data_IF_956123437093
#
_entry.id   IF_956123437093
#
_cell.length_a   1.000
_cell.length_b   1.000
_cell.length_c   1.000
_cell.angle_alpha   90.00
_cell.angle_beta   90.00
_cell.angle_gamma   90.00
#
_symmetry.space_group_name_H-M   'P 1'
#
loop_
_entity.id
_entity.type
_entity.pdbx_description
1 polymer ?
#
# COMPACT_ATOMS: atom_id res chain seq x y z
N UNK A 1 21.25 56.68 2.08
CA UNK A 1 20.25 55.68 2.44
C UNK A 1 19.73 54.16 1.74
N UNK A 2 19.14 55.13 0.52
CA UNK A 2 18.46 53.67 -0.32
C UNK A 2 19.63 52.38 -0.75
N UNK A 3 20.49 52.04 -0.66
CA UNK A 3 21.33 51.34 -1.20
C UNK A 3 21.17 50.24 0.06
N UNK A 4 21.48 50.46 1.56
CA UNK A 4 21.06 49.45 2.38
C UNK A 4 20.05 48.90 2.44
N UNK A 5 18.78 49.47 2.00
CA UNK A 5 17.72 48.68 2.33
C UNK A 5 17.10 47.70 1.48
N UNK A 6 17.94 48.08 -0.54
CA UNK A 6 17.46 47.04 -1.29
C UNK A 6 18.54 46.07 -0.67
N UNK A 7 19.62 45.90 -0.16
CA UNK A 7 20.39 44.50 0.33
C UNK A 7 19.34 44.12 1.35
N UNK A 8 18.96 45.05 2.54
CA UNK A 8 18.12 44.15 3.48
C UNK A 8 17.14 43.23 3.09
N UNK A 9 16.00 44.10 1.65
CA UNK A 9 15.26 43.29 1.21
C UNK A 9 15.61 41.93 0.90
N UNK A 10 16.83 41.72 -0.04
CA UNK A 10 16.92 40.74 -0.57
C UNK A 10 17.73 39.29 0.38
N UNK A 11 18.30 40.10 1.57
CA UNK A 11 18.52 38.90 2.42
C UNK A 11 17.36 38.26 3.25
N UNK A 12 16.21 39.74 3.40
CA UNK A 12 14.75 39.14 4.53
C UNK A 12 14.15 38.05 3.08
N UNK A 13 14.48 38.13 1.80
CA UNK A 13 13.96 37.20 0.87
C UNK A 13 14.32 35.73 0.91
N UNK A 14 15.47 35.73 1.14
CA UNK A 14 16.87 34.21 1.33
C UNK A 14 16.09 33.13 2.45
N UNK A 15 15.62 34.22 3.42
CA UNK A 15 15.15 33.31 4.97
C UNK A 15 13.97 32.70 4.46
N UNK A 16 13.02 33.14 3.93
CA UNK A 16 11.84 32.33 3.45
C UNK A 16 11.76 31.13 2.90
N UNK A 17 12.96 30.80 2.11
CA UNK A 17 12.84 29.55 1.56
C UNK A 17 13.86 28.38 1.68
N UNK A 18 13.60 28.70 3.23
CA UNK A 18 14.31 27.01 3.89
C UNK A 18 12.56 26.91 4.72
N UNK A 19 11.92 26.25 3.84
CA UNK A 19 10.97 25.68 4.09
C UNK A 19 11.55 24.34 3.84
N UNK A 20 12.49 23.68 5.04
CA UNK A 20 12.77 22.11 4.85
C UNK A 20 11.44 21.33 5.36
N UNK A 21 10.94 20.78 4.67
CA UNK A 21 9.63 19.62 4.54
C UNK A 21 9.81 18.57 5.18
N UNK A 22 10.35 18.73 7.17
CA UNK A 22 10.50 17.97 7.89
C UNK A 22 9.58 17.00 8.05
N UNK A 23 8.43 16.46 7.06
CA UNK A 23 7.21 15.64 7.44
C UNK A 23 7.78 14.47 7.90
N UNK A 24 7.36 14.26 9.56
CA UNK A 24 8.02 12.93 10.13
C UNK A 24 6.35 11.91 10.14
N UNK A 25 6.79 10.73 9.62
CA UNK A 25 5.49 9.85 9.16
C UNK A 25 5.44 9.02 10.22
N UNK A 26 4.61 9.03 10.94
CA UNK A 26 4.45 7.55 12.11
C UNK A 26 4.87 6.37 11.95
N UNK A 27 5.90 5.94 12.53
CA UNK A 27 6.65 5.10 12.28
C UNK A 27 5.81 3.25 13.05
N UNK A 28 5.38 2.76 12.13
CA UNK A 28 4.62 1.61 13.26
C UNK A 28 5.19 0.44 13.69
N UNK A 29 4.67 0.73 14.59
CA UNK A 29 5.95 0.25 16.46
C UNK A 29 5.23 -0.87 16.86
N UNK A 30 3.66 -1.55 16.84
CA UNK A 30 2.82 -1.46 17.53
C UNK A 30 3.22 -2.95 17.79
N UNK A 31 2.72 -3.92 16.55
CA UNK A 31 2.50 -5.51 17.14
C UNK A 31 3.34 -6.40 15.96
N UNK A 32 4.00 -7.38 16.12
CA UNK A 32 4.64 -8.67 15.42
C UNK A 32 3.15 -8.82 14.17
N UNK A 33 3.26 -8.43 13.18
CA UNK A 33 2.60 -9.24 11.77
C UNK A 33 2.80 -10.51 10.92
N UNK A 34 2.71 -11.01 10.61
CA UNK A 34 2.61 -12.58 9.99
C UNK A 34 2.26 -12.43 8.94
N UNK A 35 2.92 -12.00 7.62
CA UNK A 35 2.35 -11.69 6.10
C UNK A 35 2.39 -12.50 5.27
N UNK A 36 1.70 -12.93 4.17
CA UNK A 36 1.72 -13.73 3.31
C UNK A 36 2.04 -12.93 2.24
N UNK A 37 3.12 -13.39 1.50
CA UNK A 37 3.76 -12.81 0.02
C UNK A 37 3.83 -13.67 -1.13
N UNK A 38 3.14 -12.78 -2.17
CA UNK A 38 3.39 -13.81 -3.49
C UNK A 38 3.98 -12.88 -4.42
N UNK A 39 5.55 -13.19 -4.34
CA UNK A 39 6.26 -12.11 -5.02
C UNK A 39 7.55 -11.64 -4.09
N UNK A 40 8.45 -10.87 -4.78
CA UNK A 40 9.31 -9.78 -3.94
C UNK A 40 9.32 -8.86 -3.08
N UNK A 41 9.78 -8.71 -1.87
CA UNK A 41 9.79 -7.26 -1.27
C UNK A 41 11.36 -6.60 -1.40
N UNK A 42 11.07 -5.49 -1.97
CA UNK A 42 12.45 -4.93 -2.63
C UNK A 42 12.87 -3.68 -1.40
N UNK A 43 11.81 -2.93 -0.86
CA UNK A 43 11.85 -1.88 -0.01
C UNK A 43 11.41 -1.48 1.35
N UNK A 44 11.37 -2.58 2.14
CA UNK A 44 10.73 -2.45 3.37
C UNK A 44 11.40 -3.62 4.08
N UNK A 45 12.06 -3.75 5.28
CA UNK A 45 12.55 -4.42 6.28
C UNK A 45 11.71 -3.33 7.22
N UNK A 46 10.99 -4.08 8.20
CA UNK A 46 10.82 -4.22 9.54
C UNK A 46 11.19 -5.18 10.65
N UNK A 47 11.90 -4.90 11.60
CA UNK A 47 11.57 -5.92 12.97
C UNK A 47 10.61 -6.83 13.37
N UNK A 48 9.73 -6.03 13.07
CA UNK A 48 7.98 -6.26 13.86
C UNK A 48 7.73 -7.12 12.77
N UNK A 49 8.13 -7.21 11.28
CA UNK A 49 6.76 -7.34 10.40
C UNK A 49 7.90 -8.64 9.60
N UNK A 50 7.37 -10.12 9.91
CA UNK A 50 7.36 -11.29 9.18
C UNK A 50 6.66 -11.22 7.99
N UNK A 51 7.64 -11.37 6.84
CA UNK A 51 7.21 -11.78 5.35
C UNK A 51 7.39 -13.87 5.00
N UNK A 52 6.51 -14.01 4.73
CA UNK A 52 6.57 -15.08 4.70
C UNK A 52 6.02 -15.12 2.63
N UNK A 53 7.32 -16.08 2.10
CA UNK A 53 6.81 -16.25 0.78
C UNK A 53 5.94 -17.33 0.64
N UNK A 54 4.53 -16.93 -0.10
CA UNK A 54 3.57 -18.42 -0.53
C UNK A 54 3.75 -18.34 -2.02
N UNK A 55 3.03 -19.07 -2.46
CA UNK A 55 2.20 -19.42 -3.91
C UNK A 55 1.14 -18.45 -4.31
N UNK A 56 0.67 -18.78 -5.57
CA UNK A 56 -0.40 -18.77 -5.94
C UNK A 56 -1.27 -19.95 -5.33
N UNK A 57 -1.02 -21.40 -5.20
CA UNK A 57 -1.43 -22.41 -4.81
C UNK A 57 -2.14 -22.35 -3.66
N UNK A 58 -1.09 -22.06 -2.69
CA UNK A 58 -2.06 -21.75 -1.25
C UNK A 58 -2.65 -20.87 -0.83
N UNK A 59 -3.55 -19.62 -2.02
CA UNK A 59 -4.35 -18.97 -1.91
C UNK A 59 -5.60 -20.00 -1.62
N UNK A 60 -5.93 -21.04 -2.52
CA UNK A 60 -7.07 -21.91 -2.42
C UNK A 60 -7.36 -22.59 -1.22
N UNK A 61 -6.34 -23.08 -0.52
CA UNK A 61 -5.98 -23.26 1.21
C UNK A 61 -6.86 -22.45 2.40
N UNK A 62 -7.84 -22.28 2.70
CA UNK A 62 -7.98 -21.73 3.33
C UNK A 62 -7.34 -21.48 4.64
N UNK A 63 -6.99 -23.29 4.79
CA UNK A 63 -6.06 -23.40 6.08
C UNK A 63 -4.77 -22.56 6.50
N UNK A 64 -4.23 -22.43 5.13
CA UNK A 64 -2.87 -21.94 5.00
C UNK A 64 -3.24 -20.41 5.12
N UNK A 65 -4.38 -19.77 4.73
CA UNK A 65 -4.51 -18.35 4.44
C UNK A 65 -4.69 -17.99 6.07
N UNK A 66 -5.24 -18.44 6.73
CA UNK A 66 -5.97 -18.18 8.27
C UNK A 66 -4.51 -18.38 9.43
N UNK A 67 -3.19 -18.81 8.79
CA UNK A 67 -1.67 -18.59 9.18
C UNK A 67 -1.07 -17.30 9.12
N UNK A 68 -1.85 -15.97 8.24
CA UNK A 68 -1.71 -14.92 8.07
C UNK A 68 -2.41 -13.82 8.57
N UNK A 69 -2.09 -12.54 8.77
CA UNK A 69 -2.61 -11.60 9.03
C UNK A 69 -3.21 -10.90 7.69
N UNK A 70 -2.07 -11.08 6.68
CA UNK A 70 -2.72 -10.84 5.42
C UNK A 70 -1.56 -10.93 4.45
N UNK A 71 -2.51 -11.00 3.39
CA UNK A 71 -1.33 -11.53 2.31
C UNK A 71 -1.17 -10.40 0.96
N UNK A 72 -0.04 -10.35 0.66
CA UNK A 72 0.19 -9.43 0.02
C UNK A 72 1.04 -9.48 -1.53
N UNK A 73 0.59 -9.24 -2.62
CA UNK A 73 0.90 -9.51 -4.08
C UNK A 73 1.57 -8.14 -4.06
N UNK A 74 3.26 -8.41 -4.62
CA UNK A 74 3.92 -7.64 -5.27
C UNK A 74 3.19 -7.53 -6.79
N UNK A 75 4.01 -5.65 -7.71
CA UNK A 75 3.85 -5.62 -8.69
C UNK A 75 3.72 -6.83 -10.12
N UNK A 76 5.12 -7.78 -10.05
CA UNK A 76 5.16 -8.51 -11.08
C UNK A 76 3.83 -9.19 -10.81
N UNK A 77 3.13 -9.80 -9.77
CA UNK A 77 2.21 -10.71 -9.71
C UNK A 77 0.80 -10.20 -9.97
N UNK A 78 0.57 -9.05 -9.99
CA UNK A 78 -0.81 -8.56 -10.05
C UNK A 78 -1.40 -8.43 -11.17
N UNK A 79 -0.73 -9.31 -12.57
CA UNK A 79 -2.14 -9.68 -13.46
C UNK A 79 -2.55 -10.82 -13.36
N UNK A 80 -1.38 -11.85 -12.67
CA UNK A 80 -1.81 -13.06 -12.30
C UNK A 80 -3.30 -13.42 -11.33
N UNK A 81 -2.46 -12.10 -10.08
CA UNK A 81 -3.73 -11.98 -8.70
C UNK A 81 -5.41 -11.26 -9.60
N UNK A 82 -5.41 -10.92 -10.70
CA UNK A 82 -6.83 -10.42 -11.15
C UNK A 82 -7.44 -11.35 -12.26
N UNK A 83 -6.74 -12.98 -12.03
CA UNK A 83 -7.35 -13.64 -12.95
C UNK A 83 -8.69 -13.98 -12.35
N UNK A 84 -9.65 -14.51 -13.02
CA UNK A 84 -10.89 -14.69 -12.40
C UNK A 84 -11.30 -15.62 -11.19
N UNK A 85 -10.42 -17.13 -11.27
CA UNK A 85 -10.62 -17.97 -10.39
C UNK A 85 -10.12 -17.72 -9.03
N UNK A 86 -9.62 -16.37 -8.87
CA UNK A 86 -9.13 -15.45 -7.40
C UNK A 86 -9.98 -14.88 -6.89
N UNK A 87 -10.88 -14.31 -7.77
CA UNK A 87 -11.67 -12.73 -7.45
C UNK A 87 -12.79 -13.21 -6.36
N UNK A 88 -13.70 -14.50 -6.28
CA UNK A 88 -13.67 -15.37 -5.12
C UNK A 88 -13.11 -15.60 -3.96
N UNK A 89 -12.18 -15.83 -3.57
CA UNK A 89 -11.55 -16.33 -2.80
C UNK A 89 -11.36 -14.51 -2.17
N UNK A 90 -10.95 -13.29 -2.80
CA UNK A 90 -10.92 -12.41 -2.13
C UNK A 90 -12.20 -11.73 -1.44
N UNK A 91 -13.55 -12.03 -1.85
CA UNK A 91 -14.74 -11.98 -1.57
C UNK A 91 -15.02 -13.30 -0.48
N UNK A 92 -14.68 -14.12 -0.41
CA UNK A 92 -15.11 -14.97 1.01
C UNK A 92 -14.01 -15.16 1.85
N UNK A 93 -12.84 -15.00 1.67
CA UNK A 93 -11.78 -15.48 2.67
C UNK A 93 -11.72 -13.87 4.59
N UNK A 94 -11.68 -14.03 5.08
CA UNK A 94 -11.40 -13.16 6.18
C UNK A 94 -10.07 -12.54 5.94
N UNK A 95 -9.02 -12.71 5.64
CA UNK A 95 -8.03 -12.48 5.48
C UNK A 95 -7.74 -11.30 4.90
N UNK A 96 -7.45 -9.80 5.10
CA UNK A 96 -7.13 -9.15 3.91
C UNK A 96 -6.04 -9.28 3.16
N UNK A 97 -6.09 -8.56 1.98
CA UNK A 97 -5.42 -8.70 0.68
C UNK A 97 -5.27 -7.43 0.29
N UNK A 98 -3.83 -7.19 -0.07
CA UNK A 98 -3.16 -6.38 -0.47
C UNK A 98 -2.19 -6.25 -2.16
N UNK A 99 -2.43 -5.59 -2.38
CA UNK A 99 -1.95 -5.28 -4.07
C UNK A 99 -1.04 -4.39 -3.78
N UNK A 100 0.22 -4.25 -3.67
CA UNK A 100 0.95 -3.42 -3.78
C UNK A 100 1.26 -2.81 -5.14
N UNK A 101 2.03 -1.74 -5.05
CA UNK A 101 2.17 -1.09 -6.72
C UNK A 101 1.23 -0.96 -7.71
N UNK A 102 -0.02 -0.92 -6.85
CA UNK A 102 -1.43 -0.98 -8.05
C UNK A 102 -1.57 0.07 -8.30
N UNK A 103 -2.08 0.51 -9.42
CA UNK A 103 -2.50 1.78 -9.85
C UNK A 103 -4.17 1.61 -10.07
N UNK A 104 -4.71 0.45 -10.54
CA UNK A 104 -6.13 -0.15 -11.40
C UNK A 104 -6.73 0.11 -10.11
N UNK A 105 -6.48 0.60 -8.92
CA UNK A 105 -7.48 0.09 -7.67
C UNK A 105 -7.86 -1.16 -7.57
N UNK A 106 -9.69 -1.77 -7.41
CA UNK A 106 -9.89 -2.62 -6.47
C UNK A 106 -10.36 -3.45 -7.86
N UNK A 107 -11.13 -2.61 -8.44
CA UNK A 107 -11.51 -3.05 -9.64
C UNK A 107 -10.96 -4.48 -10.04
N UNK A 108 -9.92 -4.61 -11.07
CA UNK A 108 -9.26 -5.62 -11.53
C UNK A 108 -9.17 -7.28 -10.60
N UNK A 109 -9.47 -7.25 -9.42
CA UNK A 109 -9.46 -8.53 -8.62
C UNK A 109 -10.96 -8.26 -8.08
N UNK A 110 -11.87 -7.75 -8.13
CA UNK A 110 -13.11 -7.95 -7.80
C UNK A 110 -14.03 -8.29 -8.51
N UNK A 111 -14.06 -7.73 -10.00
CA UNK A 111 -15.00 -8.41 -11.02
C UNK A 111 -14.29 -9.44 -11.92
N UNK A 112 -14.92 -10.38 -12.04
CA UNK A 112 -14.26 -11.80 -12.72
C UNK A 112 -14.28 -12.02 -14.22
N UNK A 113 -14.82 -10.20 -15.16
CA UNK A 113 -14.45 -9.88 -16.15
C UNK A 113 -13.65 -8.86 -16.69
N UNK A 114 -12.68 -8.35 -15.54
CA UNK A 114 -12.09 -7.19 -16.41
C UNK A 114 -10.20 -7.59 -15.06
N UNK A 115 -9.64 -8.32 -16.19
CA UNK A 115 -8.43 -8.21 -16.09
C UNK A 115 -7.45 -7.31 -15.11
N UNK A 116 -6.12 -7.20 -15.09
CA UNK A 116 -5.09 -6.41 -14.38
C UNK A 116 -4.66 -5.69 -16.44
N UNK A 117 -4.63 -6.08 -16.98
CA UNK A 117 -4.09 -5.60 -18.06
C UNK A 117 -5.11 -4.77 -18.46
N UNK A 118 -6.29 -5.06 -18.94
CA UNK A 118 -7.59 -4.46 -19.20
C UNK A 118 -8.02 -3.05 -18.33
N UNK A 119 -7.96 -2.61 -16.86
CA UNK A 119 -8.62 -2.51 -16.16
C UNK A 119 -8.20 -0.86 -16.47
N UNK A 120 -8.44 0.13 -16.57
CA UNK A 120 -7.92 1.76 -16.43
C UNK A 120 -7.41 1.66 -15.36
N UNK A 121 -6.49 2.89 -15.39
CA UNK A 121 -6.17 3.52 -13.88
C UNK A 121 -6.97 4.00 -13.06
N UNK A 122 -6.77 3.84 -11.99
CA UNK A 122 -7.79 4.41 -10.85
C UNK A 122 -7.10 5.53 -10.32
N UNK A 123 -7.80 6.75 -10.51
CA UNK A 123 -7.25 7.92 -9.74
C UNK A 123 -6.45 8.60 -10.89
N UNK A 124 -5.86 10.32 -10.31
CA UNK A 124 -5.13 10.26 -10.62
C UNK A 124 -5.15 11.95 -9.54
N UNK A 125 -3.00 11.42 -9.03
CA UNK A 125 -2.60 10.66 -9.32
C UNK A 125 -3.70 9.27 -8.35
N UNK A 126 -2.91 8.25 -9.59
CA UNK A 126 -3.37 7.01 -8.77
C UNK A 126 -2.64 6.30 -7.33
N UNK A 127 -3.08 5.65 -6.61
CA UNK A 127 -2.63 5.15 -5.64
C UNK A 127 -1.65 4.15 -5.71
N UNK A 128 -0.74 3.70 -4.93
CA UNK A 128 0.42 3.09 -4.44
C UNK A 128 0.16 1.85 -4.14
N UNK A 129 -1.21 1.56 -3.56
CA UNK A 129 -1.19 0.68 -2.91
C UNK A 129 -2.84 0.35 -2.77
N UNK A 130 -3.58 -1.11 -2.75
CA UNK A 130 -4.73 -1.26 -2.95
C UNK A 130 -5.09 -2.10 -1.80
N UNK A 131 -6.22 -1.93 -0.43
CA UNK A 131 -6.43 -3.48 0.37
C UNK A 131 -7.97 -3.50 -0.28
N UNK A 132 -8.04 -4.92 -0.10
CA UNK A 132 -9.35 -5.19 -0.21
C UNK A 132 -9.30 -6.39 1.08
N UNK A 133 -10.98 -6.32 2.06
CA UNK A 133 -11.25 -7.18 3.31
C UNK A 133 -12.77 -7.31 3.66
N UNK A 134 -13.27 -8.48 4.34
CA UNK A 134 -14.41 -8.43 4.24
C UNK A 134 -14.48 -7.75 5.88
N UNK A 135 -15.88 -6.89 5.87
CA UNK A 135 -15.90 -6.46 6.83
C UNK A 135 -17.86 -6.88 7.45
N UNK A 136 -17.65 -8.11 7.88
CA UNK A 136 -18.94 -8.97 8.37
C UNK A 136 -19.38 -9.81 7.06
N UNK A 137 -20.47 -8.89 5.94
CA UNK A 137 -20.77 -9.64 4.57
C UNK A 137 -20.17 -8.97 3.88
N UNK A 138 -19.66 -7.73 3.59
CA UNK A 138 -19.40 -6.64 3.04
C UNK A 138 -18.14 -6.77 2.33
N UNK A 139 -17.64 -6.34 1.53
CA UNK A 139 -16.25 -6.51 0.64
C UNK A 139 -16.03 -4.73 0.53
N UNK A 140 -15.00 -4.20 1.50
CA UNK A 140 -14.37 -3.06 1.44
C UNK A 140 -12.87 -3.00 0.67
N UNK A 141 -13.02 -1.48 0.11
CA UNK A 141 -11.46 -1.51 -0.12
C UNK A 141 -10.73 -0.08 0.12
N UNK A 142 -9.98 0.12 0.24
CA UNK A 142 -9.02 0.90 0.66
C UNK A 142 -7.84 1.03 -0.07
N UNK A 143 -7.45 2.20 -0.45
CA UNK A 143 -6.35 3.21 -1.65
C UNK A 143 -5.32 3.80 -0.37
N UNK A 144 -3.96 3.59 -0.90
CA UNK A 144 -2.87 4.43 -0.41
C UNK A 144 -2.04 5.31 -1.34
N UNK A 145 -2.47 6.32 -1.53
CA UNK A 145 -1.61 6.93 -2.24
C UNK A 145 0.06 7.24 -2.00
N UNK A 146 0.54 7.60 -2.09
CA UNK A 146 2.37 8.31 -1.84
C UNK A 146 2.38 9.62 -1.62
N UNK A 147 2.58 10.38 -0.09
CA UNK A 147 2.99 11.58 0.33
C UNK A 147 3.47 12.29 -1.29
N UNK A 148 2.55 13.23 -1.75
CA UNK A 148 2.71 14.35 -2.73
C UNK A 148 3.22 13.52 -3.93
N UNK A 149 2.88 12.09 -4.05
CA UNK A 149 2.91 11.12 -5.27
C UNK A 149 3.96 11.03 -5.74
N UNK A 150 5.10 11.07 -4.90
CA UNK A 150 6.42 11.24 -4.88
C UNK A 150 7.03 9.65 -4.73
N UNK A 151 7.50 8.94 -5.63
CA UNK A 151 7.92 7.25 -5.09
C UNK A 151 9.31 7.28 -4.34
N UNK A 152 9.35 7.36 -3.14
CA UNK A 152 10.75 7.38 -2.37
C UNK A 152 10.84 6.53 -1.47
N UNK A 153 11.58 6.59 -0.85
CA UNK A 153 11.86 5.06 0.34
C UNK A 153 10.99 5.70 1.53
N UNK A 154 10.91 6.75 1.64
CA UNK A 154 10.44 7.31 3.01
C UNK A 154 8.72 7.18 2.73
N UNK A 155 8.90 7.68 1.74
CA UNK A 155 7.01 7.84 1.37
C UNK A 155 6.15 6.12 0.89
N UNK A 156 7.35 4.81 0.73
CA UNK A 156 6.73 3.93 0.42
C UNK A 156 6.98 3.42 2.20
N UNK A 157 7.61 3.57 2.90
CA UNK A 157 7.47 3.17 4.35
C UNK A 157 6.44 3.68 5.31
N UNK A 158 5.98 5.02 4.78
CA UNK A 158 4.61 5.71 5.23
C UNK A 158 3.48 4.54 4.98
N UNK A 159 3.31 4.66 3.49
CA UNK A 159 2.62 3.47 2.99
C UNK A 159 2.17 1.84 3.86
N UNK A 160 3.49 1.68 3.84
CA UNK A 160 3.40 0.12 4.73
C UNK A 160 3.63 0.19 6.09
N UNK A 161 3.42 1.38 6.70
CA UNK A 161 3.08 1.70 8.10
C UNK A 161 1.67 1.91 7.81
N UNK A 162 1.11 2.62 7.19
CA UNK A 162 -0.63 2.73 7.14
C UNK A 162 -1.17 1.12 7.15
N UNK A 163 -1.01 0.83 5.82
CA UNK A 163 -1.37 -0.73 5.60
C UNK A 163 -0.93 -1.61 6.77
N UNK A 164 0.30 -1.53 7.93
CA UNK A 164 0.10 -2.56 8.87
C UNK A 164 -1.01 -2.42 9.82
N UNK A 165 -1.04 -0.17 10.33
CA UNK A 165 -1.87 0.12 11.18
C UNK A 165 -3.28 -0.74 10.64
N UNK A 166 -3.50 -0.47 9.81
CA UNK A 166 -5.25 -1.34 8.93
C UNK A 166 -5.46 -2.27 8.92
N UNK A 167 -4.40 -3.34 8.95
CA UNK A 167 -4.06 -4.97 9.36
C UNK A 167 -4.43 -5.22 10.96
N UNK A 168 -3.52 -4.09 11.71
CA UNK A 168 -3.85 -4.06 13.06
C UNK A 168 -6.01 -3.87 13.43
N UNK A 169 -6.28 -3.25 12.94
CA UNK A 169 -7.54 -2.11 13.29
C UNK A 169 -8.34 -3.59 12.45
N UNK A 170 -8.20 -4.25 11.80
CA UNK A 170 -9.18 -4.98 10.93
C UNK A 170 -9.01 -6.51 11.49
N UNK A 171 -7.99 -6.96 11.95
CA UNK A 171 -7.64 -7.96 12.32
C UNK A 171 -8.66 -8.93 13.51
N UNK A 172 -9.97 -10.26 12.57
CA UNK A 172 -10.68 -10.67 12.99
C UNK A 172 -10.68 -11.43 14.09
#
# INVERSE_FOLDING_TARGET
MIKYFKVSIIILSLICLIGCDNIKFEKYDDKNLNIGIIGEISKVRKDNITFNKIGFEDLEEENILKKYDAVFFTKDNLSEASREKYAHIYKECRVPFFFIENTKGHVPFTYDDISYEDADQAGNPPAYATGIYMNGNKLLSIEYGLYNDIENEKNIEDVYSRIFKTILENKV
#
